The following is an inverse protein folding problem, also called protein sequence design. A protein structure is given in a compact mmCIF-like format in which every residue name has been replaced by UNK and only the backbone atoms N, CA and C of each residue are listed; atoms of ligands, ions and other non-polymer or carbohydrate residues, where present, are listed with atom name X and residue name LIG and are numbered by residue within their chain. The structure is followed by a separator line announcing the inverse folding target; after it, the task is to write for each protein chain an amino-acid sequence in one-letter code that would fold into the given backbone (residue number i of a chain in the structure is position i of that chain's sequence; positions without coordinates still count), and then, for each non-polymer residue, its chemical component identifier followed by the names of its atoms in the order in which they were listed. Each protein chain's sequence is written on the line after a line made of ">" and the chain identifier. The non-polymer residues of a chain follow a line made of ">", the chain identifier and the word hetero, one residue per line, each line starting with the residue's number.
data_IF_123266450382
#
_entry.id   IF_123266450382
#
_cell.length_a   1.000
_cell.length_b   1.000
_cell.length_c   1.000
_cell.angle_alpha   90.00
_cell.angle_beta   90.00
_cell.angle_gamma   90.00
#
_symmetry.space_group_name_H-M   'P 1'
#
loop_
_entity.id
_entity.type
_entity.pdbx_description
1 polymer ?
#
# COMPACT_ATOMS: atom_id res chain seq x y z
N UNK A 1 42.43 7.27 75.00
CA UNK A 1 42.42 8.47 75.87
C UNK A 1 41.25 9.54 75.34
N UNK A 2 40.99 9.36 77.05
CA UNK A 2 40.20 10.50 77.57
C UNK A 2 38.60 10.94 76.66
N UNK A 3 37.13 10.04 76.88
CA UNK A 3 36.57 11.09 78.05
C UNK A 3 36.55 12.71 77.80
N UNK A 4 35.75 13.38 77.46
CA UNK A 4 34.78 14.30 78.49
C UNK A 4 32.91 14.50 78.27
N UNK A 5 32.31 14.49 79.00
CA UNK A 5 31.08 14.19 79.44
C UNK A 5 30.97 15.95 79.85
N UNK A 6 29.60 16.96 79.74
CA UNK A 6 29.10 17.86 80.38
C UNK A 6 28.18 18.31 79.98
N UNK A 7 27.01 17.57 80.81
CA UNK A 7 25.55 18.12 80.55
C UNK A 7 25.64 20.00 81.12
N UNK A 8 24.54 20.71 80.67
CA UNK A 8 23.71 21.70 81.68
C UNK A 8 22.56 21.98 80.99
N UNK A 9 21.87 22.25 81.54
CA UNK A 9 20.41 22.04 81.08
C UNK A 9 19.87 23.97 81.24
N UNK A 10 19.21 24.70 80.42
CA UNK A 10 18.75 25.46 80.77
C UNK A 10 16.91 25.62 80.65
N UNK A 11 16.52 25.60 81.07
CA UNK A 11 15.31 26.12 81.74
C UNK A 11 15.00 27.69 81.19
N UNK A 12 14.30 28.31 80.16
CA UNK A 12 13.75 29.39 80.01
C UNK A 12 12.26 29.24 79.56
N UNK A 13 11.56 29.47 80.48
CA UNK A 13 10.18 30.10 80.31
C UNK A 13 10.05 31.48 79.30
N UNK A 14 9.42 31.59 78.19
CA UNK A 14 8.98 32.73 77.41
C UNK A 14 7.31 32.38 77.06
N UNK A 15 6.97 33.09 77.87
CA UNK A 15 5.59 33.66 77.80
C UNK A 15 5.27 34.31 76.55
N UNK A 16 4.71 33.67 75.88
CA UNK A 16 4.04 34.44 74.46
C UNK A 16 2.81 35.80 74.88
N UNK A 17 3.25 36.98 74.65
CA UNK A 17 2.70 37.84 75.12
C UNK A 17 0.86 38.27 73.88
N UNK A 18 0.79 37.49 72.91
CA UNK A 18 0.08 37.41 72.17
C UNK A 18 -1.29 36.42 72.24
N UNK A 19 -2.14 36.53 73.50
CA UNK A 19 -3.29 35.43 72.82
C UNK A 19 -4.14 35.95 71.66
N UNK A 20 -4.08 34.68 70.91
CA UNK A 20 -4.96 34.67 69.63
C UNK A 20 -5.79 33.58 69.74
N UNK A 21 -7.51 33.89 70.13
CA UNK A 21 -8.56 33.44 69.73
C UNK A 21 -7.91 31.77 69.26
N UNK A 22 -8.77 30.67 69.92
CA UNK A 22 -9.11 29.72 69.70
C UNK A 22 -10.29 29.68 68.40
N UNK A 23 -9.48 29.71 67.03
CA UNK A 23 -10.70 29.19 66.37
C UNK A 23 -10.23 27.82 65.61
N UNK A 24 -11.62 27.24 66.02
CA UNK A 24 -11.59 25.70 65.71
C UNK A 24 -11.63 26.00 63.78
N UNK A 25 -10.33 25.91 63.00
CA UNK A 25 -10.48 25.48 62.06
C UNK A 25 -10.40 24.11 61.40
N UNK A 26 -12.22 23.73 61.15
CA UNK A 26 -12.23 22.40 60.06
C UNK A 26 -11.73 22.64 59.29
N UNK A 27 -10.25 21.65 59.54
CA UNK A 27 -9.79 20.96 58.41
C UNK A 27 -10.74 20.09 57.51
N UNK A 28 -10.48 20.59 56.01
CA UNK A 28 -11.57 19.86 55.17
C UNK A 28 -11.17 18.19 55.29
N UNK A 29 -11.66 17.32 55.70
CA UNK A 29 -12.12 16.07 55.86
C UNK A 29 -11.94 15.49 54.29
N UNK A 30 -10.96 15.42 53.48
CA UNK A 30 -11.14 14.33 52.34
C UNK A 30 -11.07 13.39 52.94
N UNK A 31 -12.56 12.93 53.32
CA UNK A 31 -13.05 11.25 52.92
C UNK A 31 -12.36 10.95 51.97
N UNK A 32 -11.63 10.14 51.57
CA UNK A 32 -11.60 9.04 50.91
C UNK A 32 -12.53 8.80 49.97
N UNK A 33 -12.79 9.04 49.07
CA UNK A 33 -13.87 8.46 48.50
C UNK A 33 -14.51 7.05 48.27
N UNK A 34 -13.07 5.82 48.97
CA UNK A 34 -13.79 4.94 49.13
C UNK A 34 -14.12 4.24 50.49
N UNK A 35 -13.97 5.38 51.49
CA UNK A 35 -14.73 4.78 52.99
C UNK A 35 -16.35 5.44 52.70
N UNK A 36 -16.89 6.41 51.88
CA UNK A 36 -17.99 5.97 51.98
C UNK A 36 -18.40 4.93 51.04
N UNK A 37 -18.02 4.40 49.49
CA UNK A 37 -18.22 2.90 49.62
C UNK A 37 -17.87 1.81 49.87
N UNK A 38 -17.65 1.50 50.95
CA UNK A 38 -17.01 0.57 51.75
C UNK A 38 -18.38 0.87 53.13
N UNK A 39 -19.29 1.95 53.55
CA UNK A 39 -20.19 2.37 54.69
C UNK A 39 -21.61 1.96 53.46
N UNK A 40 -21.39 2.02 52.35
CA UNK A 40 -22.54 1.32 51.60
C UNK A 40 -22.55 -0.05 51.27
N UNK A 41 -21.36 -0.68 51.16
CA UNK A 41 -21.56 -1.92 50.85
C UNK A 41 -21.86 -2.92 51.97
N UNK A 42 -21.34 -2.47 53.65
CA UNK A 42 -21.89 -2.62 54.53
C UNK A 42 -23.25 -2.84 54.68
N UNK A 43 -23.99 -2.06 53.89
CA UNK A 43 -25.01 -1.55 54.14
C UNK A 43 -25.97 -2.96 52.88
N UNK A 44 -25.61 -2.88 52.08
CA UNK A 44 -25.61 -4.04 51.18
C UNK A 44 -25.87 -5.18 51.47
N UNK A 45 -24.92 -5.65 52.72
CA UNK A 45 -24.71 -6.92 52.90
C UNK A 45 -25.80 -7.18 54.23
N UNK A 46 -26.97 -7.20 54.26
CA UNK A 46 -27.65 -7.58 55.41
C UNK A 46 -27.41 -8.68 56.40
N UNK A 47 -26.47 -8.61 57.23
CA UNK A 47 -25.62 -9.79 58.13
C UNK A 47 -24.76 -9.83 58.44
N UNK A 48 -23.83 -9.34 58.66
CA UNK A 48 -22.52 -9.54 59.54
C UNK A 48 -22.52 -11.09 59.76
N UNK A 49 -22.22 -11.48 59.10
CA UNK A 49 -21.98 -13.11 59.38
C UNK A 49 -21.14 -13.58 58.50
N UNK A 50 -19.67 -14.27 58.97
CA UNK A 50 -19.13 -14.88 57.82
C UNK A 50 -20.00 -16.10 57.56
N UNK A 51 -20.54 -16.26 56.83
CA UNK A 51 -22.01 -17.05 56.68
C UNK A 51 -21.57 -17.49 54.81
N UNK A 52 -21.58 -18.43 54.24
CA UNK A 52 -21.56 -19.09 53.13
C UNK A 52 -22.44 -18.09 52.20
N UNK A 53 -23.53 -17.31 52.20
CA UNK A 53 -24.33 -16.28 51.58
C UNK A 53 -23.31 -14.67 51.55
N UNK A 54 -22.93 -14.54 52.55
CA UNK A 54 -21.79 -13.17 51.98
C UNK A 54 -20.94 -13.64 51.15
N UNK A 55 -20.13 -14.56 50.75
CA UNK A 55 -19.31 -14.82 50.08
C UNK A 55 -20.00 -15.65 48.52
N UNK A 56 -20.90 -15.83 48.47
CA UNK A 56 -21.96 -15.92 47.65
C UNK A 56 -22.46 -14.99 46.43
N UNK A 57 -22.20 -13.73 47.38
CA UNK A 57 -23.01 -12.67 46.58
C UNK A 57 -21.81 -11.87 46.43
N UNK A 58 -20.64 -11.88 47.02
CA UNK A 58 -19.21 -11.51 46.60
C UNK A 58 -18.67 -12.15 45.09
N UNK A 59 -18.89 -13.45 45.14
CA UNK A 59 -18.83 -14.36 43.92
C UNK A 59 -20.03 -13.85 42.71
N UNK A 60 -21.13 -13.51 43.15
CA UNK A 60 -21.91 -13.21 42.23
C UNK A 60 -21.48 -12.25 41.60
N UNK A 61 -20.80 -10.83 42.26
CA UNK A 61 -20.26 -9.75 42.06
C UNK A 61 -18.92 -9.95 41.33
N UNK A 62 -18.21 -10.31 41.41
CA UNK A 62 -16.95 -10.70 40.35
C UNK A 62 -17.48 -11.75 39.30
N UNK A 63 -18.67 -12.18 38.91
CA UNK A 63 -19.08 -13.62 37.94
C UNK A 63 -19.80 -12.15 37.11
N UNK A 64 -20.11 -10.85 37.64
CA UNK A 64 -20.97 -10.18 36.68
C UNK A 64 -19.97 -9.07 36.07
N UNK A 65 -18.86 -8.56 36.87
CA UNK A 65 -18.06 -7.82 36.30
C UNK A 65 -17.16 -8.36 35.50
N UNK A 66 -17.08 -9.46 35.82
CA UNK A 66 -16.20 -10.71 35.02
C UNK A 66 -16.77 -10.53 33.13
N UNK A 67 -18.26 -10.88 33.34
CA UNK A 67 -19.55 -11.10 31.98
C UNK A 67 -19.43 -9.74 31.57
N UNK A 68 -19.17 -8.62 32.47
CA UNK A 68 -19.26 -7.02 31.63
C UNK A 68 -18.08 -6.90 31.13
N UNK A 69 -17.35 -7.28 31.09
CA UNK A 69 -15.49 -7.28 30.73
C UNK A 69 -15.47 -7.40 29.43
N UNK A 70 -16.95 -8.31 28.73
CA UNK A 70 -16.74 -8.98 27.49
C UNK A 70 -17.45 -8.01 26.47
N UNK A 71 -17.51 -6.47 26.33
CA UNK A 71 -18.21 -5.63 25.48
C UNK A 71 -16.57 -5.27 25.18
N UNK A 72 -16.79 -5.45 23.72
CA UNK A 72 -15.90 -4.65 22.78
C UNK A 72 -16.24 -3.91 21.67
N UNK A 73 -15.50 -2.40 21.41
CA UNK A 73 -15.82 -1.98 20.03
C UNK A 73 -15.59 -2.56 18.71
N UNK A 74 -15.48 -2.75 17.77
CA UNK A 74 -14.75 -2.53 16.39
C UNK A 74 -15.24 -1.24 16.03
N UNK A 75 -14.06 -0.66 15.00
CA UNK A 75 -13.66 0.88 14.66
C UNK A 75 -14.73 0.32 13.10
N UNK A 76 -14.55 1.11 12.19
CA UNK A 76 -15.63 1.29 10.95
C UNK A 76 -14.60 0.94 9.84
N UNK A 77 -12.88 1.22 10.28
CA UNK A 77 -11.78 0.41 9.41
C UNK A 77 -11.51 -1.05 9.65
N UNK A 78 -12.26 -1.27 11.13
CA UNK A 78 -11.96 -2.77 11.45
C UNK A 78 -12.55 -3.83 11.12
N UNK A 79 -12.18 -5.24 11.02
CA UNK A 79 -13.18 -5.64 11.35
C UNK A 79 -13.16 -7.38 12.56
N UNK A 80 -14.25 -7.43 13.15
CA UNK A 80 -13.33 -7.86 14.48
C UNK A 80 -13.62 -9.60 14.32
N UNK A 81 -12.34 -10.39 14.47
CA UNK A 81 -12.46 -12.09 14.45
C UNK A 81 -12.40 -12.83 15.64
N UNK A 82 -13.69 -13.19 16.43
CA UNK A 82 -13.94 -14.07 17.34
C UNK A 82 -13.12 -15.23 17.91
N UNK A 83 -12.26 -15.56 18.75
CA UNK A 83 -11.51 -16.74 18.90
C UNK A 83 -12.19 -17.68 19.91
N UNK A 84 -12.45 -18.34 19.99
CA UNK A 84 -12.79 -19.09 21.04
C UNK A 84 -11.52 -20.36 21.43
N UNK A 85 -10.82 -20.39 22.66
CA UNK A 85 -9.88 -21.44 22.55
C UNK A 85 -9.07 -21.31 21.78
N UNK A 86 -8.50 -20.33 20.92
CA UNK A 86 -7.69 -20.16 19.41
C UNK A 86 -8.43 -20.58 18.50
N UNK A 87 -9.56 -21.47 18.38
CA UNK A 87 -9.86 -21.46 16.77
C UNK A 87 -11.26 -20.28 16.78
N UNK A 88 -11.37 -19.71 15.32
CA UNK A 88 -12.29 -19.10 14.37
C UNK A 88 -13.69 -19.40 14.72
N UNK A 89 -14.79 -19.02 15.34
CA UNK A 89 -15.88 -18.54 16.01
C UNK A 89 -16.95 -18.07 14.56
N UNK A 90 -16.47 -16.24 14.98
CA UNK A 90 -17.12 -16.04 13.92
C UNK A 90 -16.60 -14.01 13.62
N UNK A 91 -17.03 -13.91 12.76
CA UNK A 91 -16.74 -12.36 12.03
C UNK A 91 -17.41 -11.32 12.69
N UNK A 92 -17.25 -9.89 12.94
CA UNK A 92 -18.21 -9.02 13.74
C UNK A 92 -17.89 -8.27 12.50
N UNK A 93 -19.06 -7.33 12.29
CA UNK A 93 -19.34 -6.33 11.99
C UNK A 93 -18.79 -4.81 12.61
N UNK A 94 -18.21 -3.65 12.23
CA UNK A 94 -17.69 -2.42 12.81
C UNK A 94 -19.20 -2.64 13.62
N UNK A 95 -19.22 -1.95 14.91
CA UNK A 95 -19.89 -1.47 15.84
C UNK A 95 -20.07 -2.08 17.13
N UNK A 96 -20.77 -2.01 18.24
CA UNK A 96 -20.12 -2.60 19.67
C UNK A 96 -20.70 -4.27 19.79
N UNK A 97 -19.94 -4.68 20.01
CA UNK A 97 -20.12 -6.29 20.36
C UNK A 97 -19.83 -7.05 21.57
N UNK A 98 -20.36 -7.68 22.38
CA UNK A 98 -20.10 -8.94 23.20
C UNK A 98 -19.09 -10.34 22.98
N UNK A 99 -18.81 -10.34 23.38
CA UNK A 99 -17.73 -11.51 23.80
C UNK A 99 -17.42 -12.32 25.04
N UNK A 100 -17.62 -13.75 24.84
CA UNK A 100 -17.27 -14.07 26.09
C UNK A 100 -15.63 -13.51 26.93
N UNK A 101 -15.82 -13.28 28.34
CA UNK A 101 -14.05 -12.23 28.72
C UNK A 101 -13.16 -13.93 28.61
N UNK A 102 -12.17 -13.26 28.68
CA UNK A 102 -10.70 -13.70 28.93
C UNK A 102 -10.98 -14.61 29.92
N UNK A 103 -10.69 -15.74 29.82
CA UNK A 103 -10.00 -16.56 29.18
C UNK A 103 -10.60 -17.47 27.81
N UNK A 104 -11.98 -17.15 28.11
CA UNK A 104 -12.44 -18.26 26.92
C UNK A 104 -12.44 -17.63 25.43
N UNK A 105 -12.88 -16.35 25.14
CA UNK A 105 -12.90 -15.92 24.06
C UNK A 105 -11.76 -14.52 23.97
N UNK A 106 -11.10 -14.67 22.94
CA UNK A 106 -9.97 -13.55 22.21
C UNK A 106 -10.32 -12.71 20.87
N UNK A 107 -10.42 -11.49 20.29
CA UNK A 107 -11.12 -10.81 19.75
C UNK A 107 -9.45 -9.96 19.00
N UNK A 108 -9.55 -10.29 17.74
CA UNK A 108 -8.68 -9.42 16.84
C UNK A 108 -9.48 -8.85 16.25
N UNK A 109 -8.58 -7.65 15.54
CA UNK A 109 -9.21 -6.55 14.86
C UNK A 109 -8.22 -6.12 13.82
N UNK A 110 -7.84 -6.50 12.46
CA UNK A 110 -7.12 -6.59 11.75
C UNK A 110 -8.02 -5.16 11.16
N UNK A 111 -7.21 -4.50 10.44
CA UNK A 111 -7.78 -3.11 9.77
C UNK A 111 -7.81 -3.62 8.21
N UNK A 112 -9.36 -3.65 8.00
CA UNK A 112 -9.44 -4.03 6.57
C UNK A 112 -9.65 -3.11 5.37
N UNK A 113 -9.94 -1.85 5.80
CA UNK A 113 -10.15 -0.68 4.78
C UNK A 113 -9.09 -0.37 4.80
N UNK A 114 -7.72 0.16 5.00
CA UNK A 114 -6.56 0.28 5.47
C UNK A 114 -5.79 -0.34 4.22
N UNK A 115 -5.43 0.66 2.74
CA UNK A 115 -4.86 0.50 2.09
C UNK A 115 -3.09 0.05 2.21
N UNK A 116 -2.47 -1.24 2.44
CA UNK A 116 -1.12 -1.03 2.77
C UNK A 116 0.34 -1.35 1.44
N UNK A 117 0.79 -0.84 2.30
CA UNK A 117 1.84 -0.61 0.57
C UNK A 117 3.23 -1.56 0.94
N UNK A 118 3.80 -2.48 -0.18
CA UNK A 118 4.87 -2.76 0.00
C UNK A 118 5.60 -2.39 -1.22
N UNK A 119 7.34 -2.21 -0.76
CA UNK A 119 7.72 -1.63 -1.56
C UNK A 119 8.96 -3.05 -2.02
N UNK A 120 8.80 -3.14 -3.35
CA UNK A 120 10.00 -4.29 -4.01
C UNK A 120 11.26 -3.94 -4.87
N UNK A 121 12.18 -3.90 -4.53
CA UNK A 121 13.57 -3.72 -5.41
C UNK A 121 13.73 -2.24 -4.26
N UNK A 122 13.30 -1.87 -3.36
CA UNK A 122 13.76 -0.48 -3.08
C UNK A 122 13.70 -0.62 -1.54
N UNK A 123 14.61 -0.67 -0.26
CA UNK A 123 14.48 -0.06 1.00
C UNK A 123 14.13 0.95 1.58
N UNK A 124 13.49 1.95 1.81
CA UNK A 124 13.42 3.39 2.12
C UNK A 124 13.41 3.07 3.74
N UNK A 125 15.32 3.20 4.19
CA UNK A 125 15.60 3.59 5.66
C UNK A 125 14.72 4.94 6.40
N UNK A 126 13.72 4.37 6.99
CA UNK A 126 13.40 5.41 7.75
C UNK A 126 14.30 5.59 9.22
N UNK A 127 15.50 6.26 9.06
CA UNK A 127 16.33 6.54 10.29
C UNK A 127 15.69 7.64 10.54
N UNK A 128 14.83 7.60 11.49
CA UNK A 128 14.28 8.85 12.46
C UNK A 128 15.86 9.06 13.55
N UNK A 129 17.13 9.66 12.47
CA UNK A 129 17.87 10.48 13.15
C UNK A 129 17.51 11.89 13.23
N UNK A 130 17.28 12.43 14.13
CA UNK A 130 17.23 13.90 14.56
C UNK A 130 17.54 15.27 13.51
N UNK A 131 16.96 15.48 12.61
CA UNK A 131 17.60 16.62 12.25
C UNK A 131 18.01 16.33 10.32
N UNK A 132 17.38 15.51 9.83
CA UNK A 132 17.81 15.49 8.35
C UNK A 132 17.04 14.51 7.97
N UNK A 133 16.03 14.77 7.29
CA UNK A 133 15.02 13.61 6.32
C UNK A 133 15.88 13.41 5.23
N UNK A 134 16.64 12.89 4.62
CA UNK A 134 17.02 12.43 3.58
C UNK A 134 16.93 10.79 3.82
N UNK A 135 15.58 10.59 2.68
CA UNK A 135 15.30 9.44 2.57
C UNK A 135 16.49 9.02 1.57
N UNK A 136 17.21 7.85 2.00
CA UNK A 136 18.17 7.31 1.54
C UNK A 136 17.14 6.29 1.10
N UNK A 137 16.74 6.16 0.08
CA UNK A 137 16.10 4.68 -0.94
C UNK A 137 17.54 4.03 -0.79
N UNK A 138 17.81 2.87 -0.57
CA UNK A 138 18.42 1.73 -0.84
C UNK A 138 17.60 0.82 -1.53
N UNK A 139 18.51 0.57 -2.64
CA UNK A 139 18.32 -0.15 -4.04
C UNK A 139 18.36 -1.33 -3.73
N UNK A 140 17.83 -2.59 -3.69
CA UNK A 140 17.99 -3.83 -3.63
C UNK A 140 18.14 -4.43 -4.76
N UNK A 141 19.30 -4.77 -5.64
CA UNK A 141 19.74 -6.00 -6.80
C UNK A 141 18.73 -7.20 -7.04
N UNK A 142 19.10 -7.64 -5.41
CA UNK A 142 18.80 -9.25 -5.88
C UNK A 142 17.09 -8.83 -5.68
N UNK A 143 16.06 -8.09 -5.48
CA UNK A 143 14.71 -8.21 -5.52
C UNK A 143 14.38 -7.46 -6.76
N UNK A 144 15.35 -6.34 -8.03
CA UNK A 144 15.05 -5.81 -8.39
C UNK A 144 15.53 -6.54 -10.14
N UNK A 145 16.51 -6.78 -10.24
CA UNK A 145 17.17 -7.51 -11.23
C UNK A 145 16.30 -8.40 -11.72
N UNK A 146 15.81 -8.43 -12.78
CA UNK A 146 15.03 -9.37 -13.67
C UNK A 146 15.37 -9.49 -15.00
N UNK A 147 15.52 -10.65 -15.67
CA UNK A 147 15.54 -10.88 -17.30
C UNK A 147 14.16 -11.12 -18.22
N UNK A 148 14.23 -10.33 -19.40
CA UNK A 148 13.14 -9.99 -20.18
C UNK A 148 13.51 -10.98 -21.49
N UNK A 149 11.98 -11.56 -21.83
CA UNK A 149 12.37 -12.84 -22.82
C UNK A 149 13.00 -12.38 -24.07
N UNK A 150 13.47 -10.93 -24.40
CA UNK A 150 14.61 -11.25 -25.23
C UNK A 150 16.16 -10.74 -24.67
N UNK A 151 16.17 -11.19 -23.63
CA UNK A 151 17.40 -11.97 -22.93
C UNK A 151 18.25 -10.28 -22.55
N UNK A 152 17.56 -9.44 -22.25
CA UNK A 152 17.63 -8.33 -21.82
C UNK A 152 17.76 -8.19 -20.17
N UNK A 153 18.57 -7.65 -19.49
CA UNK A 153 18.38 -7.59 -17.95
C UNK A 153 17.84 -5.81 -17.69
N UNK A 154 16.80 -5.92 -16.58
CA UNK A 154 15.94 -4.94 -16.42
C UNK A 154 16.64 -4.30 -14.51
N UNK A 155 16.07 -3.40 -14.21
CA UNK A 155 15.87 -2.97 -12.73
C UNK A 155 14.76 -2.88 -13.04
N UNK A 156 14.05 -3.29 -12.16
CA UNK A 156 12.62 -2.56 -11.68
C UNK A 156 12.23 -2.48 -10.39
N UNK A 157 12.05 -1.81 -9.85
CA UNK A 157 11.16 -1.07 -8.74
C UNK A 157 9.38 -0.86 -8.72
N UNK A 158 9.13 -1.44 -7.90
CA UNK A 158 8.06 -1.38 -7.81
C UNK A 158 6.99 -1.71 -6.19
N UNK A 159 6.10 -0.64 -6.38
CA UNK A 159 4.93 -0.85 -5.29
C UNK A 159 3.92 -2.03 -5.52
N UNK A 160 3.27 -2.19 -4.24
CA UNK A 160 2.32 -3.33 -4.32
C UNK A 160 1.26 -2.58 -3.44
N UNK A 161 -0.02 -1.99 -3.77
CA UNK A 161 -0.54 -1.69 -3.23
C UNK A 161 -2.13 -2.71 -2.69
N UNK A 162 -2.53 -3.60 -1.39
CA UNK A 162 -2.86 -4.22 -1.46
C UNK A 162 -3.76 -3.71 -0.51
N UNK A 163 -5.16 -4.42 0.17
CA UNK A 163 -6.45 -4.64 1.53
C UNK A 163 -6.78 -5.97 1.64
N UNK A 164 -6.82 -5.86 3.07
CA UNK A 164 -7.97 -7.37 3.52
C UNK A 164 -9.35 -7.23 2.76
N UNK A 165 -9.49 -8.20 2.37
CA UNK A 165 -10.91 -8.75 1.61
C UNK A 165 -11.60 -9.78 3.22
N UNK A 166 -10.84 -11.03 3.50
CA UNK A 166 -11.45 -11.39 4.25
C UNK A 166 -10.22 -11.42 5.60
N UNK A 167 -10.56 -11.05 6.49
CA UNK A 167 -9.53 -11.00 7.96
C UNK A 167 -9.27 -12.46 8.47
N UNK A 168 -10.89 -13.51 8.62
CA UNK A 168 -10.28 -14.43 8.89
C UNK A 168 -9.41 -15.46 8.53
N UNK A 169 -9.22 -15.68 7.14
CA UNK A 169 -8.55 -16.27 5.77
C UNK A 169 -7.11 -15.64 6.02
N UNK A 170 -6.98 -13.66 5.97
CA UNK A 170 -5.84 -13.91 6.34
C UNK A 170 -4.74 -13.97 7.54
N UNK A 171 -5.72 -13.87 8.91
CA UNK A 171 -4.66 -14.57 9.97
C UNK A 171 -4.99 -15.78 10.44
N UNK A 172 -5.55 -16.56 9.70
CA UNK A 172 -5.18 -18.06 9.99
C UNK A 172 -4.61 -19.25 8.91
N UNK A 173 -4.81 -18.67 7.42
CA UNK A 173 -4.29 -19.18 5.92
C UNK A 173 -2.92 -18.96 5.58
N UNK A 174 -2.79 -18.16 6.14
CA UNK A 174 -1.24 -17.21 5.79
C UNK A 174 -0.29 -17.10 6.89
N UNK A 175 0.81 -17.62 7.31
CA UNK A 175 1.46 -17.40 8.47
C UNK A 175 1.83 -16.16 8.43
N UNK A 176 2.89 -15.81 7.36
CA UNK A 176 3.27 -14.67 7.56
C UNK A 176 3.16 -13.87 6.02
N UNK A 177 1.78 -13.09 5.82
CA UNK A 177 1.22 -12.49 4.63
C UNK A 177 1.82 -11.50 3.86
N UNK A 178 2.72 -10.66 4.82
CA UNK A 178 3.92 -9.71 3.91
C UNK A 178 4.59 -10.26 3.23
N UNK A 179 5.36 -11.15 3.97
CA UNK A 179 6.15 -12.01 2.97
C UNK A 179 5.66 -12.81 1.99
N UNK A 180 4.74 -13.56 1.86
CA UNK A 180 4.20 -13.93 0.94
C UNK A 180 3.71 -13.55 -0.05
N UNK A 181 3.38 -12.02 0.24
CA UNK A 181 2.63 -11.03 -0.72
C UNK A 181 3.73 -10.68 -1.66
N UNK A 182 4.90 -10.40 -0.61
CA UNK A 182 6.43 -9.73 -1.78
C UNK A 182 6.58 -10.86 -2.23
N UNK A 183 6.50 -12.40 -2.09
CA UNK A 183 7.69 -12.93 -3.01
C UNK A 183 6.56 -13.31 -4.20
N UNK A 184 5.03 -13.14 -3.82
CA UNK A 184 4.40 -13.74 -5.03
C UNK A 184 4.38 -12.28 -5.95
N UNK A 185 4.58 -11.37 -5.25
CA UNK A 185 4.67 -9.76 -6.47
C UNK A 185 6.59 -9.95 -6.95
N UNK A 186 7.30 -10.63 -6.61
CA UNK A 186 8.87 -10.88 -6.91
C UNK A 186 8.37 -11.71 -8.34
N UNK A 187 7.88 -13.12 -7.86
CA UNK A 187 7.58 -14.23 -8.63
C UNK A 187 6.16 -13.82 -9.80
N UNK A 188 5.69 -12.78 -9.70
CA UNK A 188 4.63 -12.88 -10.51
C UNK A 188 4.88 -11.66 -11.29
N UNK A 189 5.94 -10.84 -10.87
CA UNK A 189 6.69 -10.06 -11.86
C UNK A 189 8.09 -10.35 -13.06
N UNK A 190 8.47 -11.23 -12.17
CA UNK A 190 9.36 -12.00 -13.16
C UNK A 190 9.17 -12.68 -14.19
N UNK A 191 7.39 -13.84 -14.14
CA UNK A 191 7.14 -13.96 -15.04
C UNK A 191 6.59 -13.12 -16.12
N UNK A 192 5.79 -12.11 -15.85
CA UNK A 192 5.16 -11.15 -17.07
C UNK A 192 6.51 -10.63 -17.47
N UNK A 193 7.07 -9.68 -16.79
CA UNK A 193 8.67 -9.58 -17.54
C UNK A 193 9.38 -10.34 -18.34
N UNK A 194 9.39 -11.74 -18.03
CA UNK A 194 10.36 -12.68 -18.39
C UNK A 194 9.59 -13.30 -19.74
N UNK A 195 8.39 -12.94 -19.73
CA UNK A 195 7.20 -12.92 -21.04
C UNK A 195 7.70 -12.33 -22.16
N UNK A 196 7.92 -10.50 -21.67
CA UNK A 196 7.68 -9.46 -22.36
C UNK A 196 9.35 -8.92 -22.85
N UNK A 197 8.67 -8.29 -23.79
CA UNK A 197 10.57 -7.70 -24.69
C UNK A 197 10.85 -6.26 -23.77
N UNK A 198 11.86 -6.17 -23.50
CA UNK A 198 12.33 -4.56 -23.06
C UNK A 198 11.47 -3.49 -23.44
N UNK A 199 11.27 -3.72 -24.60
CA UNK A 199 11.37 -1.69 -25.56
C UNK A 199 9.26 -1.82 -24.98
N UNK A 200 8.90 -2.35 -24.95
CA UNK A 200 7.30 -2.00 -24.66
C UNK A 200 7.18 -1.79 -22.93
N UNK A 201 8.27 -2.08 -22.07
CA UNK A 201 7.95 -2.20 -20.85
C UNK A 201 8.86 -0.84 -20.32
N UNK A 202 9.74 -0.13 -21.19
CA UNK A 202 10.24 1.01 -21.14
C UNK A 202 9.67 2.19 -21.37
N UNK A 203 8.68 1.75 -22.33
CA UNK A 203 8.24 2.95 -22.96
C UNK A 203 6.48 3.49 -22.87
N UNK A 204 5.48 2.76 -23.51
CA UNK A 204 4.24 2.52 -23.76
C UNK A 204 3.36 1.37 -23.12
N UNK A 205 4.03 0.50 -22.60
CA UNK A 205 3.00 -1.08 -21.70
C UNK A 205 3.23 -0.59 -20.61
N UNK A 206 3.81 0.02 -19.94
CA UNK A 206 3.51 -0.38 -18.44
C UNK A 206 2.56 -0.19 -17.43
N UNK A 207 1.13 0.20 -17.82
CA UNK A 207 0.03 0.27 -17.45
C UNK A 207 -0.62 -1.26 -17.37
N UNK A 208 -0.46 -2.19 -18.80
CA UNK A 208 -0.31 -3.65 -19.20
C UNK A 208 0.55 -3.93 -18.50
N UNK A 209 1.38 -4.02 -18.56
CA UNK A 209 2.68 -4.89 -17.47
C UNK A 209 2.04 -4.94 -15.58
N UNK A 210 1.53 -3.63 -15.57
CA UNK A 210 1.27 -3.30 -14.40
C UNK A 210 -0.04 -4.59 -13.64
N UNK A 211 -0.67 -4.47 -14.49
CA UNK A 211 -2.49 -5.35 -14.55
C UNK A 211 -2.41 -6.17 -15.01
N UNK A 212 -1.86 -6.82 -15.97
CA UNK A 212 -1.20 -8.63 -15.89
C UNK A 212 -0.35 -8.77 -14.67
N UNK A 213 0.60 -8.05 -14.11
CA UNK A 213 1.27 -8.52 -12.79
C UNK A 213 -0.12 -8.27 -11.55
N UNK A 214 -1.01 -7.57 -11.49
CA UNK A 214 -1.67 -7.55 -10.44
C UNK A 214 -2.51 -8.86 -10.62
N UNK A 215 -3.21 -9.46 -12.23
CA UNK A 215 -3.99 -10.21 -12.00
C UNK A 215 -3.52 -11.74 -11.56
N UNK A 216 -2.10 -11.58 -12.47
CA UNK A 216 -1.40 -13.40 -11.59
C UNK A 216 -1.09 -13.56 -10.22
N UNK A 217 -0.76 -11.80 -9.50
CA UNK A 217 -0.56 -12.03 -8.38
C UNK A 217 -2.05 -12.01 -7.67
N UNK A 218 -2.98 -11.52 -8.18
CA UNK A 218 -4.36 -12.33 -7.35
C UNK A 218 -5.09 -13.76 -7.70
N UNK A 219 -4.70 -14.02 -8.67
CA UNK A 219 -5.03 -15.52 -9.28
C UNK A 219 -4.12 -16.27 -7.76
N UNK A 220 -3.11 -15.99 -8.12
CA UNK A 220 -2.03 -16.95 -7.07
C UNK A 220 -2.38 -16.78 -5.43
N UNK A 221 -2.72 -15.64 -5.24
CA UNK A 221 -3.21 -15.26 -3.70
C UNK A 221 -4.39 -15.82 -3.21
N UNK A 222 -5.47 -15.80 -4.38
CA UNK A 222 -6.32 -16.34 -4.08
C UNK A 222 -6.51 -17.97 -3.88
N UNK A 223 -6.05 -18.62 -4.83
CA UNK A 223 -5.22 -19.64 -4.74
C UNK A 223 -4.79 -20.58 -3.57
N UNK A 224 -4.09 -19.65 -3.04
CA UNK A 224 -3.97 -19.91 -1.36
C UNK A 224 -4.90 -19.47 -0.38
N UNK A 225 -6.00 -19.00 -0.72
CA UNK A 225 -7.11 -18.60 0.13
C UNK A 225 -6.90 -17.50 0.81
N UNK A 226 -5.76 -16.76 0.69
CA UNK A 226 -5.09 -15.56 1.12
C UNK A 226 -6.26 -14.57 2.22
N UNK A 227 -7.38 -14.27 1.92
CA UNK A 227 -8.22 -13.21 2.46
C UNK A 227 -7.66 -11.53 1.81
N UNK A 228 -6.78 -11.51 0.55
CA UNK A 228 -5.99 -10.42 0.21
C UNK A 228 -6.25 -10.39 -1.17
N UNK A 229 -6.74 -8.94 -1.21
CA UNK A 229 -7.11 -8.09 -2.34
C UNK A 229 -6.42 -7.09 -2.71
N UNK A 230 -5.51 -7.34 -3.92
CA UNK A 230 -4.59 -6.20 -4.67
C UNK A 230 -5.46 -5.44 -5.17
N UNK A 231 -5.25 -4.09 -4.98
CA UNK A 231 -6.16 -2.81 -5.31
C UNK A 231 -4.46 -2.44 -7.06
N UNK A 232 -4.08 -2.16 -6.21
CA UNK A 232 -2.45 -1.65 -7.73
C UNK A 232 -1.20 -2.09 -7.44
N UNK A 233 -0.79 -2.28 -8.66
CA UNK A 233 0.60 -2.43 -8.80
C UNK A 233 0.91 -1.24 -9.67
N UNK A 234 2.09 -0.20 -8.72
CA UNK A 234 3.34 0.53 -9.81
C UNK A 234 4.25 0.33 -9.84
N UNK A 235 4.54 0.39 -11.10
CA UNK A 235 6.49 0.57 -11.50
C UNK A 235 6.66 2.08 -10.95
N UNK A 236 8.06 1.56 -10.50
CA UNK A 236 8.43 3.20 -10.01
C UNK A 236 9.38 3.46 -11.24
N UNK A 237 10.38 2.49 -11.00
CA UNK A 237 11.77 2.80 -11.72
C UNK A 237 11.97 1.83 -12.30
N UNK A 238 12.26 1.70 -13.94
CA UNK A 238 12.38 1.01 -15.32
C UNK A 238 13.57 1.21 -15.52
N UNK A 239 14.97 0.57 -15.51
CA UNK A 239 15.93 0.76 -16.18
C UNK A 239 16.84 0.23 -16.52
N UNK A 240 17.90 -0.08 -17.51
CA UNK A 240 18.87 -1.32 -18.04
C UNK A 240 19.64 -1.01 -16.97
N UNK A 241 20.43 -2.01 -15.97
CA UNK A 241 21.59 -1.85 -14.80
C UNK A 241 22.29 -0.63 -15.28
N UNK A 242 23.02 0.12 -14.42
CA UNK A 242 24.11 1.03 -14.26
C UNK A 242 25.36 0.64 -15.64
N UNK A 243 25.81 -0.46 -15.28
CA UNK A 243 26.64 -1.21 -16.00
C UNK A 243 26.63 -0.99 -17.64
N UNK A 244 25.25 -1.02 -17.78
CA UNK A 244 25.03 -1.31 -19.47
C UNK A 244 24.77 -0.03 -20.07
N UNK A 245 24.28 0.72 -19.29
CA UNK A 245 23.43 2.06 -19.12
C UNK A 245 24.17 2.85 -20.87
N UNK A 246 25.29 3.05 -21.09
CA UNK A 246 25.78 3.48 -22.16
C UNK A 246 25.71 2.71 -23.41
N UNK A 247 26.24 1.11 -23.19
CA UNK A 247 25.89 0.11 -24.32
C UNK A 247 24.49 0.50 -24.84
N UNK A 248 23.55 0.46 -23.90
CA UNK A 248 22.19 0.55 -24.12
C UNK A 248 21.84 1.35 -24.81
N UNK A 249 21.86 2.95 -24.30
CA UNK A 249 22.45 4.11 -25.12
C UNK A 249 22.18 4.27 -26.42
N UNK A 250 23.59 3.46 -27.50
CA UNK A 250 24.21 3.29 -28.75
C UNK A 250 23.39 2.44 -29.04
N UNK A 251 22.82 1.43 -28.66
CA UNK A 251 21.83 0.51 -29.64
C UNK A 251 20.61 1.27 -29.57
N UNK A 252 19.79 2.25 -28.90
CA UNK A 252 18.78 3.08 -29.19
C UNK A 252 19.04 3.95 -29.90
N UNK A 253 20.49 4.72 -29.98
CA UNK A 253 20.66 5.51 -31.08
C UNK A 253 20.67 5.19 -32.34
N UNK A 254 21.21 4.09 -32.59
CA UNK A 254 21.61 3.23 -33.48
C UNK A 254 19.91 2.91 -34.53
N UNK A 255 19.23 2.07 -33.22
CA UNK A 255 17.61 2.00 -33.65
C UNK A 255 17.19 3.56 -34.08
N UNK A 256 17.11 4.61 -34.02
CA UNK A 256 16.61 5.73 -33.98
C UNK A 256 17.26 5.85 -35.53
N UNK A 257 18.40 6.02 -35.70
CA UNK A 257 18.75 6.47 -37.27
C UNK A 257 18.53 6.05 -37.88
N UNK A 258 18.43 4.10 -38.07
CA UNK A 258 17.99 3.30 -38.79
C UNK A 258 16.45 3.83 -39.04
N UNK A 259 15.29 4.03 -38.37
CA UNK A 259 14.28 4.50 -38.44
C UNK A 259 14.25 5.69 -39.25
N UNK A 260 15.16 6.70 -39.03
CA UNK A 260 15.00 7.98 -39.52
C UNK A 260 15.46 7.84 -41.09
N UNK A 261 16.47 6.94 -41.75
CA UNK A 261 16.82 6.43 -43.03
C UNK A 261 15.77 6.01 -43.46
N UNK A 262 15.03 4.64 -43.15
CA UNK A 262 13.86 4.35 -43.30
C UNK A 262 12.90 4.81 -43.56
N UNK A 263 12.28 6.13 -42.86
CA UNK A 263 11.64 6.86 -42.94
C UNK A 263 11.82 8.27 -44.31
N UNK A 264 12.87 8.54 -44.04
CA UNK A 264 13.71 9.22 -45.39
C UNK A 264 13.37 8.53 -46.87
N UNK A 265 13.80 7.51 -46.78
CA UNK A 265 13.94 6.79 -47.93
C UNK A 265 12.53 6.35 -48.59
N UNK A 266 11.64 6.24 -47.61
CA UNK A 266 10.40 5.91 -47.66
C UNK A 266 9.62 7.58 -48.15
N UNK A 267 9.89 8.64 -47.74
CA UNK A 267 9.28 9.93 -47.98
C UNK A 267 10.08 9.80 -49.45
N UNK A 268 11.18 9.80 -49.98
CA UNK A 268 11.86 9.83 -51.06
C UNK A 268 11.24 9.45 -51.97
N UNK A 269 10.93 8.12 -51.34
CA UNK A 269 9.94 6.80 -52.61
C UNK A 269 8.50 7.29 -52.72
N UNK A 270 7.87 7.68 -51.80
CA UNK A 270 6.91 8.53 -51.96
C UNK A 270 6.58 9.50 -52.66
N UNK A 271 7.24 10.96 -52.41
CA UNK A 271 7.48 11.54 -53.77
C UNK A 271 8.09 11.42 -55.12
N UNK A 272 8.76 10.97 -55.00
CA UNK A 272 9.83 10.13 -56.85
C UNK A 272 8.52 9.80 -57.71
N UNK A 273 7.67 8.17 -56.93
CA UNK A 273 7.21 7.77 -57.95
C UNK A 273 5.98 8.34 -58.19
N UNK A 274 5.09 9.26 -57.40
CA UNK A 274 3.85 9.43 -57.76
C UNK A 274 4.35 10.26 -58.97
N UNK A 275 5.29 11.71 -58.85
CA UNK A 275 5.80 12.78 -59.38
C UNK A 275 6.03 12.56 -61.06
N UNK A 276 6.86 10.95 -61.19
CA UNK A 276 7.01 10.56 -62.27
C UNK A 276 5.84 9.58 -63.20
N UNK A 277 5.22 9.49 -62.16
CA UNK A 277 3.73 8.57 -62.79
C UNK A 277 2.77 10.05 -63.51
N UNK A 278 3.08 11.26 -62.36
CA UNK A 278 1.92 12.25 -63.22
C UNK A 278 2.76 12.86 -64.15
N UNK A 279 4.14 12.89 -64.54
CA UNK A 279 4.75 12.93 -65.36
C UNK A 279 4.17 12.43 -67.05
N UNK A 280 4.47 10.88 -66.58
CA UNK A 280 4.32 10.16 -67.51
C UNK A 280 2.99 9.71 -68.13
N UNK A 281 2.09 10.52 -67.44
CA UNK A 281 0.77 10.13 -67.90
C UNK A 281 0.37 12.01 -68.64
N UNK A 282 1.04 12.66 -67.75
CA UNK A 282 1.09 14.21 -68.85
C UNK A 282 1.60 13.70 -70.13
N UNK A 283 2.61 13.40 -70.64
CA UNK A 283 3.29 12.96 -71.96
C UNK A 283 2.33 12.34 -72.29
N UNK A 284 1.75 11.52 -72.38
CA UNK A 284 0.71 10.24 -73.02
C UNK A 284 -0.74 10.90 -73.04
N UNK A 285 -0.64 11.98 -72.51
CA UNK A 285 -1.92 12.49 -72.52
C UNK A 285 -1.73 13.99 -73.59
N UNK A 286 -0.92 14.32 -73.22
CA UNK A 286 -0.44 15.68 -74.75
C UNK A 286 -0.29 14.64 -76.00
N UNK A 287 0.14 13.80 -76.22
CA UNK A 287 0.41 12.84 -77.41
C UNK A 287 -1.19 12.68 -77.70
N UNK A 288 -1.87 11.68 -77.12
CA UNK A 288 -3.37 11.54 -77.26
C UNK A 288 -3.94 12.78 -77.58
N UNK A 289 -3.86 14.00 -77.17
CA UNK A 289 -4.72 15.27 -77.70
C UNK A 289 -3.81 15.62 -78.91
N UNK A 290 -2.61 15.73 -79.05
CA UNK A 290 -1.95 16.06 -80.64
C UNK A 290 -2.04 15.26 -81.67
N UNK A 291 -2.52 13.51 -81.19
CA UNK A 291 -3.13 12.97 -82.32
C UNK A 291 -4.07 13.37 -82.87
N UNK A 292 -5.19 12.92 -81.62
CA UNK A 292 -6.70 13.55 -81.46
C UNK A 292 -6.66 14.72 -83.05
N UNK A 293 -5.81 16.07 -82.38
CA UNK A 293 -5.94 17.19 -83.54
C UNK A 293 -5.52 17.22 -84.35
N UNK A 294 -4.45 16.51 -85.24
CA UNK A 294 -3.85 15.84 -85.97
C UNK A 294 -5.01 15.27 -87.00
N UNK A 295 -5.19 14.33 -86.33
CA UNK A 295 -6.57 13.24 -87.22
C UNK A 295 -7.72 14.65 -87.46
N UNK A 296 -8.36 15.11 -86.39
CA UNK A 296 -9.56 16.15 -87.09
C UNK A 296 -9.05 17.48 -87.63
N UNK A 297 -7.95 17.67 -87.89
CA UNK A 297 -7.21 18.83 -88.97
C UNK A 297 -7.10 18.47 -90.29
N UNK A 298 -6.62 16.84 -90.41
CA UNK A 298 -6.62 15.95 -91.44
C UNK A 298 -8.06 15.77 -92.33
N UNK A 299 -9.16 15.42 -91.37
CA UNK A 299 -9.93 15.28 -91.80
C UNK A 299 -11.42 15.99 -92.13
N UNK A 300 -10.90 17.21 -91.86
CA UNK A 300 -11.34 18.67 -91.35
C UNK A 300 -11.02 18.99 -93.23
N UNK A 301 -10.12 19.01 -93.62
CA UNK A 301 -9.35 19.34 -94.94
C UNK A 301 -10.04 18.46 -95.83
N UNK A 302 -9.77 17.23 -95.74
CA UNK A 302 -10.28 16.04 -96.55
C UNK A 302 -11.96 16.69 -97.15
N UNK A 303 -12.66 16.89 -95.76
CA UNK A 303 -14.39 17.14 -96.06
C UNK A 303 -14.24 18.18 -96.79
N UNK A 304 -13.31 19.30 -96.76
CA UNK A 304 -13.33 20.60 -98.00
C UNK A 304 -12.98 19.88 -98.94
N UNK A 305 -12.40 19.43 -99.38
CA UNK A 305 -11.70 19.01 -100.47
C UNK A 305 -12.84 18.26 -101.35
N UNK A 306 -13.55 17.57 -100.80
CA UNK A 306 -15.09 16.80 -101.16
C UNK A 306 -15.95 17.45 -101.41
N UNK A 307 -15.94 18.70 -100.99
CA UNK A 307 -17.17 19.36 -100.55
C UNK A 307 -17.22 20.66 -101.72
N UNK A 308 -15.83 20.48 -102.67
CA UNK A 308 -15.75 21.55 -104.32
C UNK A 308 -15.43 20.27 -105.22
#
# INVERSE_FOLDING_TARGET
>A
MATVNKNSGWNGDNRDPWGGSSNNQRQPNFENPFEGFQKNLNKLIPGGGKGKRGFFLLFIVIVLLWALSGLYRVNADEQGVVLRFGKFVSQTSPGLHYHLPWPIETVKTPKVTIVNRIDIGMRGSSSSSFGNTSRSMRDVPEESLMLTGDENIVDIDFSVFWVISDAAAFLFRIQFPERTIKAVAESAMREVVGNSEIQPILTGARQKTEEDVRGLMQATLDSYGAGIQIREVKMQKVDPPSAVIDAFRDVQAARADQERARNEANAYANKVVPEAQGESEKIRRESEAYQSQTVAEAEGQAKRFVSI
#
